data_IF_726317825525
#
_entry.id   IF_726317825525
#
_cell.length_a   1.000
_cell.length_b   1.000
_cell.length_c   1.000
_cell.angle_alpha   90.00
_cell.angle_beta   90.00
_cell.angle_gamma   90.00
#
_symmetry.space_group_name_H-M   'P 1'
#
loop_
_entity.id
_entity.type
_entity.pdbx_description
1 polymer ?
#
# COMPACT_ATOMS: atom_id res chain seq x y z
N UNK A 1 -1.34 2.77 -7.60
CA UNK A 1 -2.50 1.85 -7.36
C UNK A 1 -3.92 1.89 -7.88
N UNK A 2 -3.57 1.58 -8.84
CA UNK A 2 -4.63 2.03 -9.81
C UNK A 2 -6.02 1.49 -9.44
N UNK A 3 -5.76 0.11 -8.77
CA UNK A 3 -7.45 -0.97 -8.69
C UNK A 3 -7.95 -0.31 -7.44
N UNK A 4 -7.62 0.62 -6.34
CA UNK A 4 -7.80 0.98 -5.23
C UNK A 4 -8.22 2.11 -5.22
N UNK A 5 -9.40 2.99 -4.79
CA UNK A 5 -10.03 3.76 -4.53
C UNK A 5 -10.07 3.94 -3.22
N UNK A 6 -9.85 5.40 -2.73
CA UNK A 6 -9.78 5.68 -1.57
C UNK A 6 -10.89 6.30 -1.11
N UNK A 7 -11.79 5.89 0.35
CA UNK A 7 -13.16 5.65 0.97
C UNK A 7 -12.54 6.68 1.84
N UNK A 8 -13.36 7.86 1.91
CA UNK A 8 -13.20 9.15 3.01
C UNK A 8 -14.35 8.48 4.46
N UNK A 9 -13.73 8.54 5.13
CA UNK A 9 -14.66 8.57 6.32
C UNK A 9 -14.29 8.44 7.57
N UNK A 10 -14.39 8.16 9.05
CA UNK A 10 -14.07 8.08 10.26
C UNK A 10 -12.51 7.01 10.25
N UNK A 11 -13.13 6.02 9.01
CA UNK A 11 -12.31 5.24 9.27
C UNK A 11 -11.70 4.85 7.72
N UNK A 12 -10.89 5.69 7.19
CA UNK A 12 -10.94 5.62 5.54
C UNK A 12 -10.32 4.57 5.55
N UNK A 13 -10.05 4.12 4.04
CA UNK A 13 -9.92 2.94 3.71
C UNK A 13 -9.96 3.15 2.13
N UNK A 14 -8.75 2.42 1.50
CA UNK A 14 -8.42 1.61 0.33
C UNK A 14 -9.09 0.58 -0.50
N UNK A 15 -9.95 0.37 -1.45
CA UNK A 15 -10.72 -0.41 -1.11
C UNK A 15 -10.80 -0.91 -3.19
N UNK A 16 -10.52 -1.85 -3.97
CA UNK A 16 -10.89 -2.42 -5.06
C UNK A 16 -12.56 -2.98 -5.32
N UNK A 17 -12.47 -3.39 -6.92
CA UNK A 17 -14.00 -3.47 -7.31
C UNK A 17 -13.84 -5.01 -6.43
N UNK A 18 -13.17 -5.89 -6.29
CA UNK A 18 -12.97 -7.51 -5.91
C UNK A 18 -13.38 -7.16 -4.16
N UNK A 19 -13.73 -5.71 -3.83
CA UNK A 19 -13.86 -5.72 -1.89
C UNK A 19 -12.35 -6.06 -1.36
N UNK A 20 -11.36 -6.14 -1.80
CA UNK A 20 -9.82 -6.02 -1.32
C UNK A 20 -9.91 -4.43 -0.34
N UNK A 21 -9.51 -4.97 0.60
CA UNK A 21 -9.19 -3.78 2.03
C UNK A 21 -8.04 -3.64 2.00
N UNK A 22 -7.56 -2.52 2.07
CA UNK A 22 -6.15 -1.86 2.83
C UNK A 22 -6.91 -0.86 3.49
N UNK A 23 -6.23 -1.23 5.12
CA UNK A 23 -6.23 -0.11 5.94
C UNK A 23 -5.62 -0.59 7.07
N UNK A 24 -5.31 0.35 8.00
CA UNK A 24 -4.46 0.30 9.43
C UNK A 24 -4.51 -1.09 9.60
N UNK A 25 -2.99 -1.74 10.19
CA UNK A 25 -2.99 -2.84 10.09
C UNK A 25 -2.67 -4.46 9.42
N UNK A 26 -3.06 -3.84 7.78
CA UNK A 26 -3.27 -4.88 7.02
C UNK A 26 -1.94 -4.93 6.52
N UNK A 27 -1.51 -6.01 6.50
CA UNK A 27 -0.36 -6.64 5.66
C UNK A 27 -0.26 -6.17 4.34
N UNK A 28 0.51 -5.53 3.41
CA UNK A 28 0.39 -5.40 2.13
C UNK A 28 1.75 -6.01 1.26
N UNK A 29 1.93 -6.75 0.29
CA UNK A 29 2.85 -6.80 -0.10
C UNK A 29 3.04 -5.89 -1.29
N UNK A 30 3.76 -5.45 -1.63
CA UNK A 30 4.31 -4.52 -2.62
C UNK A 30 5.73 -4.65 -3.40
N UNK A 31 5.52 -3.55 -4.33
CA UNK A 31 6.97 -3.64 -5.16
C UNK A 31 7.74 -2.68 -5.05
N UNK A 32 9.23 -2.14 -4.92
CA UNK A 32 9.86 -1.04 -4.87
C UNK A 32 10.03 -0.45 -5.97
N UNK A 33 9.68 0.63 -6.16
CA UNK A 33 9.97 1.35 -7.93
C UNK A 33 11.53 2.23 -7.50
N UNK A 34 11.71 2.54 -6.17
CA UNK A 34 12.82 3.41 -5.83
C UNK A 34 12.50 3.95 -4.41
N UNK A 35 14.30 4.02 -3.94
CA UNK A 35 14.50 4.43 -2.54
C UNK A 35 15.48 5.44 -2.47
N UNK A 36 15.18 6.30 -1.65
CA UNK A 36 16.16 7.36 -1.80
C UNK A 36 16.33 7.99 0.18
N UNK A 37 17.41 8.06 0.49
CA UNK A 37 18.27 8.06 2.05
C UNK A 37 17.90 9.83 1.84
N UNK A 38 17.15 10.63 3.38
CA UNK A 38 16.89 11.15 3.61
C UNK A 38 17.84 11.97 4.93
N UNK A 39 18.78 12.63 4.34
CA UNK A 39 19.89 13.16 5.26
C UNK A 39 18.97 14.03 6.87
N UNK A 40 18.60 14.68 6.64
CA UNK A 40 17.60 15.24 8.02
C UNK A 40 17.37 14.46 8.85
N UNK A 41 16.39 13.42 8.28
CA UNK A 41 15.36 12.38 9.03
C UNK A 41 16.52 11.51 9.79
N UNK A 42 17.29 11.43 9.13
CA UNK A 42 17.93 9.69 8.65
C UNK A 42 17.16 8.37 8.93
N UNK A 43 16.21 8.81 7.39
CA UNK A 43 15.26 6.99 7.10
C UNK A 43 15.88 6.93 5.85
N UNK A 44 15.10 5.81 5.60
CA UNK A 44 14.80 5.34 4.07
C UNK A 44 13.52 6.07 3.50
N UNK A 45 13.11 6.50 2.65
CA UNK A 45 11.82 6.84 1.55
C UNK A 45 11.73 5.68 0.63
N UNK A 46 10.74 4.86 0.59
CA UNK A 46 10.49 4.14 -0.58
C UNK A 46 9.21 4.60 -1.65
N UNK A 47 9.20 4.66 -2.79
CA UNK A 47 8.53 4.46 -3.59
C UNK A 47 7.89 3.40 -3.81
N UNK A 48 6.43 2.91 -3.90
CA UNK A 48 6.06 1.71 -3.95
C UNK A 48 5.24 1.27 -5.00
N UNK A 49 4.78 0.79 -5.62
CA UNK A 49 3.49 0.40 -6.08
C UNK A 49 2.84 -1.34 -6.23
N UNK A 50 1.36 -1.06 -6.12
CA UNK A 50 0.63 -2.45 -6.25
C UNK A 50 0.60 -3.00 -7.98
N UNK A 51 1.51 -2.40 -8.92
CA UNK A 51 0.99 -3.00 -10.12
C UNK A 51 1.79 -3.79 -10.29
N UNK A 52 0.60 -5.30 -10.62
CA UNK A 52 1.79 -6.22 -11.14
C UNK A 52 1.05 -7.63 -10.40
N UNK A 53 1.38 -8.77 -10.65
CA UNK A 53 0.58 -10.09 -10.22
C UNK A 53 0.82 -10.12 -8.89
N UNK A 54 0.34 -10.89 -8.14
CA UNK A 54 0.00 -11.30 -6.49
C UNK A 54 0.62 -10.29 -5.46
N UNK A 55 0.21 -8.83 -5.91
CA UNK A 55 0.40 -7.44 -4.94
C UNK A 55 -1.08 -7.08 -4.06
N UNK A 56 -0.47 -6.70 -3.50
CA UNK A 56 -1.36 -6.44 -2.44
C UNK A 56 -1.90 -6.44 -1.12
N UNK A 57 -3.06 -6.60 -0.61
CA UNK A 57 -3.47 -7.47 0.77
C UNK A 57 -3.12 -9.48 0.75
N UNK A 58 -2.66 -9.36 2.19
CA UNK A 58 -2.23 -11.16 1.90
C UNK A 58 -2.89 -10.88 3.38
N UNK A 59 -3.14 -12.41 3.61
CA UNK A 59 -3.96 -13.11 4.82
C UNK A 59 -2.78 -13.70 5.67
N UNK A 60 -2.52 -13.52 6.84
CA UNK A 60 -1.82 -14.71 7.53
C UNK A 60 -2.39 -15.89 7.79
N UNK A 61 -1.86 -16.95 7.08
CA UNK A 61 -2.27 -18.37 7.01
C UNK A 61 -2.21 -18.45 8.83
#
# INVERSE_FOLDING_TARGET
MPDYKFIPGENPIFMNENMSRIQVETRVRFVVIEARWMEVEKEFQALASLEGDNLGPISEE
#
